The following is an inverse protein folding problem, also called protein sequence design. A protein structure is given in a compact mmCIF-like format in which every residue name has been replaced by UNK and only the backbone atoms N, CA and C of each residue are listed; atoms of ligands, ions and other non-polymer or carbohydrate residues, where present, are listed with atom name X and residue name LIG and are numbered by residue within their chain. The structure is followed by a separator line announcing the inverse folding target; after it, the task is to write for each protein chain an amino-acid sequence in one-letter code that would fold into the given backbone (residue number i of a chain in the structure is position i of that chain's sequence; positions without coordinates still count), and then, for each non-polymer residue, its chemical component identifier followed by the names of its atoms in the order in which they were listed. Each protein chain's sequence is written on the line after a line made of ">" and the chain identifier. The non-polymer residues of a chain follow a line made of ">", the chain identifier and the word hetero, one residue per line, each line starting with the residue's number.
data_IF_670556417257
#
_entry.id   IF_670556417257
#
_cell.length_a   1.000
_cell.length_b   1.000
_cell.length_c   1.000
_cell.angle_alpha   90.00
_cell.angle_beta   90.00
_cell.angle_gamma   90.00
#
_symmetry.space_group_name_H-M   'P 1'
#
loop_
_entity.id
_entity.type
_entity.pdbx_description
1 polymer ?
#
# COMPACT_ATOMS: atom_id res chain seq x y z
N UNK A 1 1.13 -7.15 2.72
CA UNK A 1 -0.01 -6.45 3.11
C UNK A 1 0.08 -5.55 3.81
N UNK A 2 -0.22 -5.40 5.22
CA UNK A 2 -0.24 -4.97 6.31
C UNK A 2 1.38 -4.17 6.55
N UNK A 3 2.57 -4.68 6.15
CA UNK A 3 3.69 -3.93 6.09
C UNK A 3 3.93 -2.60 4.55
N UNK A 4 3.05 -2.76 3.66
CA UNK A 4 2.49 -1.98 2.43
C UNK A 4 1.65 -1.04 2.99
N UNK A 5 0.65 -1.38 3.83
CA UNK A 5 -0.11 0.01 4.69
C UNK A 5 0.46 1.02 5.32
N UNK A 6 1.53 0.46 6.59
CA UNK A 6 2.29 0.93 7.31
C UNK A 6 3.12 2.18 6.72
N UNK A 7 3.68 1.25 5.16
CA UNK A 7 4.57 1.76 4.48
C UNK A 7 4.23 3.30 3.96
N UNK A 8 3.18 2.80 3.07
CA UNK A 8 2.05 4.17 2.90
C UNK A 8 2.07 5.62 3.96
N UNK A 9 1.38 4.99 5.16
CA UNK A 9 1.68 6.01 6.15
C UNK A 9 3.07 6.91 6.03
N UNK A 10 3.92 5.89 6.23
CA UNK A 10 5.55 5.82 6.68
C UNK A 10 5.79 7.03 5.96
N UNK A 11 5.69 6.71 4.16
CA UNK A 11 5.58 7.61 3.08
C UNK A 11 4.75 9.22 3.42
N UNK A 12 3.76 9.11 4.34
CA UNK A 12 2.87 10.26 3.87
C UNK A 12 3.42 11.17 5.15
N UNK A 13 4.53 10.57 6.36
CA UNK A 13 4.98 11.27 7.47
C UNK A 13 6.51 11.91 7.08
N UNK A 14 7.06 10.66 6.33
CA UNK A 14 8.67 10.69 6.17
C UNK A 14 9.48 11.46 5.11
N UNK A 15 9.31 12.07 5.09
CA UNK A 15 9.07 13.09 3.59
C UNK A 15 11.13 13.23 3.30
N UNK A 16 11.69 12.55 4.47
CA UNK A 16 12.85 12.31 4.00
C UNK A 16 13.19 11.07 4.10
N UNK A 17 12.55 9.96 3.71
CA UNK A 17 12.68 9.10 3.53
C UNK A 17 12.87 7.53 4.72
N UNK A 18 12.27 6.55 4.26
CA UNK A 18 12.31 5.20 5.19
C UNK A 18 13.15 4.33 4.90
N UNK A 19 13.04 3.24 5.99
CA UNK A 19 13.21 1.74 6.08
C UNK A 19 12.64 0.59 6.78
N UNK A 20 12.56 -0.68 6.08
CA UNK A 20 11.58 -1.23 7.00
C UNK A 20 12.60 -2.45 7.25
N UNK A 21 12.98 -2.56 8.42
CA UNK A 21 13.30 -3.64 9.56
C UNK A 21 12.52 -4.83 10.01
N UNK A 22 13.19 -5.76 9.76
CA UNK A 22 12.70 -7.26 9.97
C UNK A 22 12.54 -8.40 9.24
N UNK A 23 11.94 -9.02 9.29
CA UNK A 23 10.62 -9.70 10.24
C UNK A 23 11.46 -9.88 10.96
N UNK A 24 10.55 -9.84 12.68
CA UNK A 24 11.25 -9.94 13.54
C UNK A 24 9.73 -10.97 14.54
N UNK A 25 9.95 -11.91 15.71
CA UNK A 25 9.46 -12.79 16.36
C UNK A 25 9.41 -11.72 17.55
N UNK A 26 8.27 -11.71 17.97
CA UNK A 26 8.08 -10.81 19.38
C UNK A 26 6.57 -11.73 19.64
N UNK A 27 7.56 -12.59 21.13
CA UNK A 27 6.74 -13.19 22.19
C UNK A 27 6.47 -12.70 23.21
N UNK A 28 5.22 -12.89 23.64
CA UNK A 28 4.43 -12.54 24.50
C UNK A 28 3.79 -13.32 25.48
N UNK A 29 2.97 -13.44 26.91
CA UNK A 29 2.42 -14.34 27.61
C UNK A 29 1.52 -15.30 27.24
N UNK A 30 0.64 -15.19 25.85
CA UNK A 30 -0.29 -16.12 25.61
C UNK A 30 -0.24 -16.09 24.00
N UNK A 31 0.47 -15.64 23.57
CA UNK A 31 0.81 -15.72 21.91
C UNK A 31 2.51 -14.96 21.86
N UNK A 32 2.53 -15.26 20.36
CA UNK A 32 3.79 -14.24 19.45
C UNK A 32 3.21 -13.89 18.46
N UNK A 33 3.87 -13.09 17.52
CA UNK A 33 3.51 -11.53 16.56
C UNK A 33 4.98 -11.66 15.77
N UNK A 34 4.52 -12.03 14.60
CA UNK A 34 5.62 -11.21 13.26
C UNK A 34 5.34 -9.81 13.42
N UNK A 35 6.77 -9.19 13.39
CA UNK A 35 6.88 -7.86 13.56
C UNK A 35 7.74 -7.31 12.58
N UNK A 36 7.31 -6.22 11.73
CA UNK A 36 8.15 -5.23 10.92
C UNK A 36 8.20 -3.63 11.83
N UNK A 37 9.58 -3.10 12.02
CA UNK A 37 9.50 -2.26 12.37
C UNK A 37 9.83 -1.02 11.33
N UNK A 38 9.52 -0.07 11.17
CA UNK A 38 9.70 0.91 9.76
C UNK A 38 9.82 2.17 10.75
N UNK A 39 11.04 2.46 10.22
CA UNK A 39 11.58 3.86 10.53
C UNK A 39 11.81 4.47 9.27
N UNK A 40 11.68 6.12 9.22
CA UNK A 40 11.81 6.90 8.75
C UNK A 40 12.55 8.76 9.52
N UNK A 41 12.56 9.63 8.32
CA UNK A 41 13.09 10.53 9.26
C UNK A 41 11.91 11.62 8.37
N UNK A 42 11.14 12.61 9.60
CA UNK A 42 10.11 13.69 9.06
C UNK A 42 10.72 15.28 9.97
N UNK A 43 10.11 15.95 8.77
CA UNK A 43 10.38 17.15 8.98
C UNK A 43 8.96 17.94 9.62
N UNK A 44 8.15 17.13 9.77
CA UNK A 44 6.58 17.29 10.39
C UNK A 44 6.27 17.49 11.97
N UNK A 45 5.53 18.21 12.31
CA UNK A 45 4.93 18.52 13.30
C UNK A 45 4.36 17.20 13.93
N UNK A 46 4.97 17.09 15.06
CA UNK A 46 4.41 15.73 16.08
C UNK A 46 3.08 15.64 15.97
N UNK A 47 2.01 16.91 16.26
CA UNK A 47 0.56 16.91 16.37
C UNK A 47 -0.06 15.94 14.80
N UNK A 48 0.62 16.81 13.73
CA UNK A 48 0.61 16.16 12.29
C UNK A 48 0.75 14.66 12.07
N UNK A 49 2.04 14.22 12.52
CA UNK A 49 2.45 12.90 12.59
C UNK A 49 1.22 12.09 12.98
N UNK A 50 0.57 12.82 14.26
CA UNK A 50 -0.16 11.71 15.15
C UNK A 50 -1.78 11.77 14.08
N UNK A 51 -2.14 12.75 13.49
CA UNK A 51 -3.35 13.14 12.84
C UNK A 51 -3.08 11.90 11.60
N UNK A 52 -2.17 12.20 10.94
CA UNK A 52 -1.94 11.58 9.40
C UNK A 52 -1.97 9.98 9.35
N UNK A 53 -1.21 9.78 10.67
CA UNK A 53 -1.50 8.29 11.34
C UNK A 53 -2.20 7.23 11.62
N UNK A 54 -3.46 8.41 12.31
CA UNK A 54 -4.73 8.14 12.70
C UNK A 54 -5.78 7.37 11.50
N UNK A 55 -6.10 6.07 11.70
CA UNK A 55 -5.49 5.05 12.77
C UNK A 55 -4.57 4.15 11.83
N UNK A 56 -3.59 3.17 12.68
CA UNK A 56 -2.78 1.96 11.67
C UNK A 56 -3.78 1.00 11.10
N UNK A 57 -3.12 1.09 10.07
CA UNK A 57 -3.86 -0.09 8.91
C UNK A 57 -4.04 -1.58 10.20
N UNK A 58 -3.56 -1.80 10.85
CA UNK A 58 -2.88 -3.11 11.76
C UNK A 58 -4.59 -3.56 12.56
N UNK A 59 -4.91 -2.49 12.94
CA UNK A 59 -6.53 -2.09 13.89
C UNK A 59 -7.21 -1.90 12.79
N UNK A 60 -6.93 -1.15 11.37
CA UNK A 60 -8.56 -0.81 11.00
C UNK A 60 -8.81 -1.93 9.33
N UNK A 61 -7.80 -1.84 8.55
CA UNK A 61 -7.80 -2.51 7.35
C UNK A 61 -6.71 -1.76 6.21
N UNK A 62 -7.63 -2.73 4.89
CA UNK A 62 -7.09 -1.36 3.95
C UNK A 62 -7.75 -1.58 2.61
N UNK A 63 -8.06 -0.43 1.90
CA UNK A 63 -7.14 0.81 2.27
C UNK A 63 -7.87 1.67 3.32
N UNK A 64 -7.58 2.52 4.25
CA UNK A 64 -8.11 2.72 5.55
C UNK A 64 -9.40 3.18 5.12
N UNK A 65 -9.53 4.19 4.36
CA UNK A 65 -10.78 5.10 3.85
C UNK A 65 -11.91 4.33 3.82
N UNK A 66 -11.72 2.75 3.23
CA UNK A 66 -12.88 2.01 2.45
C UNK A 66 -13.04 1.01 3.92
N UNK A 67 -11.73 0.30 4.74
CA UNK A 67 -11.77 -0.31 5.70
C UNK A 67 -12.61 0.44 7.03
N UNK A 68 -13.19 1.85 7.03
CA UNK A 68 -13.48 2.51 7.59
C UNK A 68 -14.88 2.52 7.24
N UNK A 69 -15.20 2.23 6.10
CA UNK A 69 -16.90 2.01 5.49
C UNK A 69 -17.24 0.43 5.75
N UNK A 70 -16.32 -0.06 5.76
CA UNK A 70 -16.68 -1.82 6.23
C UNK A 70 -16.39 -2.09 7.53
N UNK A 71 -15.85 -1.44 8.63
CA UNK A 71 -16.18 -1.59 9.58
C UNK A 71 -17.36 -0.73 10.24
N UNK A 72 -17.97 0.31 9.49
CA UNK A 72 -19.29 0.86 9.79
C UNK A 72 -20.40 0.44 9.23
N UNK A 73 -20.36 -0.80 8.69
CA UNK A 73 -21.10 -1.46 7.98
C UNK A 73 -21.54 -2.62 9.01
N UNK A 74 -20.19 -3.27 9.64
CA UNK A 74 -20.43 -4.41 10.06
C UNK A 74 -20.27 -4.17 11.81
N UNK A 75 -20.03 -2.92 12.30
CA UNK A 75 -19.81 -2.85 13.66
C UNK A 75 -20.98 -1.80 14.28
N UNK A 76 -21.93 -2.84 14.79
CA UNK A 76 -23.02 -1.87 15.20
C UNK A 76 -23.21 -0.52 16.56
N UNK A 77 -22.13 -0.07 17.28
CA UNK A 77 -21.80 0.88 17.88
C UNK A 77 -20.39 0.95 17.57
N UNK A 78 -20.30 2.45 18.58
CA UNK A 78 -18.77 3.29 18.57
C UNK A 78 -17.64 2.31 19.03
N UNK A 79 -16.52 2.17 18.26
CA UNK A 79 -15.34 1.43 18.82
C UNK A 79 -14.42 2.58 20.42
N UNK A 80 -15.20 3.57 20.75
CA UNK A 80 -14.81 4.25 21.98
C UNK A 80 -13.26 4.52 21.58
N UNK A 81 -12.36 4.04 22.86
CA UNK A 81 -10.39 4.08 22.30
C UNK A 81 -10.13 3.20 21.62
N UNK A 82 -11.03 1.92 21.56
CA UNK A 82 -10.16 0.79 20.58
C UNK A 82 -9.85 1.28 19.53
N UNK A 83 -8.79 0.53 18.69
CA UNK A 83 -7.87 1.41 17.65
C UNK A 83 -7.34 2.76 17.66
N UNK A 84 -7.57 3.29 18.79
CA UNK A 84 -6.98 4.53 19.17
C UNK A 84 -5.59 4.67 19.37
N UNK A 85 -5.25 5.91 19.93
CA UNK A 85 -3.66 6.12 20.05
C UNK A 85 -3.54 6.55 21.56
N UNK A 86 -3.02 6.47 22.37
CA UNK A 86 -2.86 6.92 23.68
C UNK A 86 -1.42 7.85 23.47
N UNK A 87 -1.08 8.78 23.07
CA UNK A 87 -0.12 9.90 22.87
C UNK A 87 0.41 10.83 23.97
N UNK A 88 1.45 10.37 24.20
CA UNK A 88 2.43 11.41 24.92
C UNK A 88 3.24 12.60 24.29
N UNK A 89 2.82 13.73 23.95
CA UNK A 89 3.64 14.53 23.51
C UNK A 89 4.75 15.35 24.08
N UNK A 90 5.83 15.73 23.77
CA UNK A 90 7.06 16.89 24.72
C UNK A 90 7.99 16.59 23.97
N UNK A 91 8.62 17.71 24.57
CA UNK A 91 10.30 18.18 24.29
C UNK A 91 11.13 17.49 24.87
N UNK A 92 12.37 17.06 23.79
CA UNK A 92 13.69 16.77 24.78
C UNK A 92 14.53 17.50 25.09
N UNK A 93 15.53 17.48 26.02
CA UNK A 93 16.17 18.67 26.29
C UNK A 93 16.95 19.29 25.11
N UNK A 94 16.85 19.34 24.20
CA UNK A 94 17.68 19.62 22.66
C UNK A 94 16.47 20.78 22.41
N UNK A 95 15.29 20.30 22.94
CA UNK A 95 13.99 21.25 22.23
C UNK A 95 13.19 20.31 21.11
N UNK A 96 14.17 19.11 20.91
CA UNK A 96 13.05 18.57 19.64
C UNK A 96 11.78 17.75 20.02
N UNK A 97 10.92 17.66 19.22
CA UNK A 97 9.61 17.53 19.62
C UNK A 97 9.94 15.85 19.71
N UNK A 98 8.95 15.04 20.82
CA UNK A 98 8.95 13.92 21.57
C UNK A 98 7.42 13.39 20.71
N UNK A 99 7.04 11.95 20.46
CA UNK A 99 6.03 11.28 20.11
C UNK A 99 6.06 9.78 20.45
N UNK A 100 5.47 9.72 21.95
CA UNK A 100 5.17 8.18 22.42
C UNK A 100 3.70 7.64 22.14
N UNK A 101 3.79 6.61 21.26
CA UNK A 101 1.73 6.51 20.98
C UNK A 101 1.31 5.28 20.98
N UNK A 102 1.37 4.63 21.66
CA UNK A 102 1.08 2.72 21.36
C UNK A 102 -0.36 3.04 20.73
N UNK A 103 -0.68 1.84 20.35
CA UNK A 103 -2.20 1.35 19.79
C UNK A 103 -2.98 1.01 20.60
N UNK A 104 -4.36 1.61 21.63
CA UNK A 104 -5.37 1.44 22.12
C UNK A 104 -5.77 -0.40 21.69
N UNK A 105 -5.11 -1.21 21.78
CA UNK A 105 -5.26 -2.78 21.72
C UNK A 105 -4.64 -3.68 22.98
N UNK A 106 -5.42 -4.45 23.44
CA UNK A 106 -4.88 -5.10 24.53
C UNK A 106 -5.79 -4.36 25.79
N UNK A 107 -6.40 -3.46 25.53
CA UNK A 107 -6.64 -2.32 26.89
C UNK A 107 -8.06 -2.71 27.62
N UNK A 108 -8.56 -2.27 28.97
CA UNK A 108 -9.77 -2.52 29.54
C UNK A 108 -10.09 -0.91 29.69
N UNK A 109 -11.36 -0.52 28.97
CA UNK A 109 -12.01 0.68 29.33
C UNK A 109 -13.13 0.13 30.13
N UNK A 110 -12.95 1.26 31.33
CA UNK A 110 -13.78 0.83 32.57
C UNK A 110 -14.63 2.12 33.04
N UNK A 111 -15.67 2.02 32.79
CA UNK A 111 -16.52 3.38 33.08
C UNK A 111 -16.77 3.84 34.60
N UNK A 112 -17.49 4.56 34.91
CA UNK A 112 -17.84 5.37 36.10
C UNK A 112 -18.40 4.66 37.01
N UNK A 113 -19.57 4.02 36.47
CA UNK A 113 -20.54 3.10 36.95
C UNK A 113 -19.97 1.32 37.32
N UNK A 114 -19.00 0.95 36.58
CA UNK A 114 -17.80 -0.19 36.66
C UNK A 114 -18.30 -1.10 35.56
N UNK A 115 -18.63 -0.69 34.66
CA UNK A 115 -18.98 -1.33 33.40
C UNK A 115 -17.18 -1.55 32.46
N UNK A 116 -17.21 -2.78 32.90
CA UNK A 116 -15.72 -2.95 31.87
C UNK A 116 -16.07 -3.76 30.50
N UNK A 117 -15.34 -2.81 29.46
CA UNK A 117 -14.78 -3.64 28.12
C UNK A 117 -13.66 -3.76 27.77
N UNK A 118 -13.78 -4.69 27.25
CA UNK A 118 -12.22 -5.30 26.32
C UNK A 118 -12.78 -5.73 25.25
N UNK A 119 -12.11 -4.49 24.21
CA UNK A 119 -12.50 -4.76 22.35
C UNK A 119 -11.49 -5.51 21.78
N UNK A 120 -11.75 -6.44 21.25
CA UNK A 120 -10.58 -7.23 20.54
C UNK A 120 -11.06 -7.77 19.30
N UNK A 121 -10.07 -7.46 18.01
CA UNK A 121 -10.62 -8.12 16.85
C UNK A 121 -9.24 -8.98 15.98
N UNK A 122 -9.10 -9.27 14.83
CA UNK A 122 -8.62 -10.17 14.07
C UNK A 122 -8.00 -9.17 12.98
N UNK A 123 -6.93 -9.50 11.74
CA UNK A 123 -7.10 -9.06 10.57
C UNK A 123 -7.65 -9.54 9.87
N UNK A 124 -8.67 -9.73 8.89
CA UNK A 124 -9.58 -10.86 8.13
C UNK A 124 -8.73 -10.74 6.78
N UNK A 125 -8.18 -11.50 6.49
CA UNK A 125 -7.86 -11.68 5.26
C UNK A 125 -8.20 -12.79 4.11
N UNK A 126 -8.49 -12.81 2.92
CA UNK A 126 -9.31 -14.16 2.03
C UNK A 126 -9.01 -15.41 2.79
N UNK A 127 -7.88 -15.55 2.77
CA UNK A 127 -7.74 -16.88 3.35
C UNK A 127 -7.73 -17.36 5.12
N UNK A 128 -8.74 -16.35 5.51
CA UNK A 128 -8.86 -16.54 6.88
C UNK A 128 -10.08 -17.57 7.32
N UNK A 129 -9.95 -18.79 8.24
CA UNK A 129 -10.55 -19.32 8.69
C UNK A 129 -11.67 -18.73 9.94
N UNK A 130 -13.01 -18.51 9.95
CA UNK A 130 -13.80 -18.00 10.68
C UNK A 130 -13.37 -18.25 11.88
N UNK A 131 -13.74 -19.72 12.11
CA UNK A 131 -12.72 -20.18 13.56
C UNK A 131 -11.51 -19.92 14.45
N UNK A 132 -10.75 -20.00 13.23
CA UNK A 132 -9.41 -19.60 13.71
C UNK A 132 -9.20 -18.27 14.09
N UNK A 133 -9.68 -17.15 13.66
CA UNK A 133 -9.89 -15.72 13.76
C UNK A 133 -10.64 -15.42 15.51
N UNK A 134 -12.01 -16.41 15.42
CA UNK A 134 -12.73 -16.32 17.04
C UNK A 134 -11.58 -16.38 17.89
N UNK A 135 -10.69 -17.64 17.82
CA UNK A 135 -9.67 -18.10 18.40
C UNK A 135 -8.76 -17.60 18.53
N UNK A 136 -7.87 -16.73 17.61
CA UNK A 136 -7.23 -15.65 17.68
C UNK A 136 -7.69 -14.52 18.75
N UNK A 137 -8.86 -14.02 18.30
CA UNK A 137 -9.54 -12.75 19.50
C UNK A 137 -9.45 -13.45 20.79
N UNK A 138 -9.91 -14.61 21.29
CA UNK A 138 -9.86 -15.53 22.89
C UNK A 138 -8.10 -15.12 22.82
N UNK A 139 -7.12 -15.71 22.31
CA UNK A 139 -5.51 -15.55 22.59
C UNK A 139 -5.44 -13.82 22.90
N UNK A 140 -5.35 -13.33 21.82
CA UNK A 140 -5.64 -11.60 22.30
C UNK A 140 -5.87 -11.28 23.71
N UNK A 141 -7.29 -11.45 23.59
CA UNK A 141 -7.99 -10.89 25.22
C UNK A 141 -7.22 -11.57 26.24
N UNK A 142 -6.61 -13.18 26.24
CA UNK A 142 -6.22 -13.58 27.83
C UNK A 142 -5.37 -12.76 28.70
N UNK A 143 -4.61 -12.15 27.74
CA UNK A 143 -3.65 -11.32 28.90
C UNK A 143 -4.25 -10.54 29.58
N UNK A 144 -5.44 -9.87 28.96
CA UNK A 144 -5.99 -8.64 29.89
C UNK A 144 -6.69 -9.16 30.98
N UNK A 145 -7.75 -10.22 30.09
CA UNK A 145 -8.39 -11.45 31.21
C UNK A 145 -8.12 -11.54 32.56
N UNK A 146 -6.31 -12.53 32.54
CA UNK A 146 -6.02 -12.75 33.42
C UNK A 146 -5.49 -11.77 34.39
N UNK A 147 -4.95 -10.87 33.81
CA UNK A 147 -4.89 -9.61 34.60
C UNK A 147 -6.01 -9.04 35.71
N UNK A 148 -7.37 -9.20 35.22
CA UNK A 148 -8.43 -8.84 35.81
C UNK A 148 -9.23 -9.57 36.70
N UNK A 149 -8.51 -11.27 36.83
CA UNK A 149 -9.07 -12.49 37.64
C UNK A 149 -10.06 -12.84 36.81
N UNK A 150 -10.41 -12.71 35.78
CA UNK A 150 -11.48 -13.23 35.09
C UNK A 150 -11.73 -13.99 34.55
N UNK A 151 -9.76 -14.63 34.30
CA UNK A 151 -9.72 -15.84 34.40
C UNK A 151 -8.34 -16.28 34.69
N UNK A 152 -7.92 -17.71 34.55
CA UNK A 152 -6.62 -18.15 35.41
C UNK A 152 -5.44 -17.84 34.87
N UNK A 153 -4.80 -16.83 35.06
CA UNK A 153 -3.29 -16.79 35.00
C UNK A 153 -2.55 -18.08 34.81
N UNK A 154 -1.96 -18.16 33.25
CA UNK A 154 -1.43 -19.16 32.99
C UNK A 154 -0.04 -19.36 34.17
N UNK A 155 0.51 -20.88 34.60
CA UNK A 155 1.05 -21.30 35.77
C UNK A 155 2.79 -20.38 35.08
N UNK A 156 3.55 -20.02 35.67
CA UNK A 156 4.60 -19.36 35.27
C UNK A 156 5.53 -20.97 35.83
N UNK A 157 5.77 -21.65 34.60
CA UNK A 157 6.78 -22.80 35.28
C UNK A 157 8.46 -22.17 34.97
N UNK A 158 8.94 -22.55 36.18
CA UNK A 158 10.13 -22.02 35.99
C UNK A 158 11.58 -22.38 35.00
N UNK A 159 11.14 -23.43 33.87
CA UNK A 159 11.66 -23.34 32.84
C UNK A 159 11.76 -21.96 31.95
N UNK A 160 13.24 -21.38 31.55
CA UNK A 160 13.83 -21.56 30.60
C UNK A 160 13.58 -21.93 29.19
N UNK A 161 12.34 -21.79 28.64
CA UNK A 161 11.80 -22.44 27.30
C UNK A 161 13.10 -21.43 26.35
N UNK A 162 13.28 -22.29 25.41
CA UNK A 162 13.93 -21.39 24.47
C UNK A 162 13.38 -20.59 23.91
N UNK A 163 13.52 -19.46 23.51
CA UNK A 163 12.92 -18.42 22.55
C UNK A 163 12.44 -19.23 21.37
N UNK A 164 11.56 -19.12 21.09
CA UNK A 164 10.65 -19.25 20.11
C UNK A 164 11.99 -18.78 18.30
N UNK A 165 12.48 -17.11 19.13
CA UNK A 165 12.81 -16.82 18.06
C UNK A 165 14.49 -16.90 17.96
N UNK A 166 15.05 -18.00 18.55
CA UNK A 166 16.09 -18.59 18.40
C UNK A 166 16.21 -19.93 17.93
N UNK A 167 14.70 -20.37 17.79
CA UNK A 167 14.26 -21.75 16.50
C UNK A 167 15.22 -21.51 15.22
N UNK A 168 16.20 -22.71 14.87
CA UNK A 168 16.23 -22.37 13.63
C UNK A 168 15.29 -22.31 12.59
N UNK A 169 14.00 -22.89 12.54
CA UNK A 169 13.08 -22.86 11.87
C UNK A 169 12.04 -21.63 11.73
N UNK A 170 12.42 -20.67 12.88
CA UNK A 170 12.02 -20.26 12.81
C UNK A 170 12.81 -18.78 12.56
N UNK A 171 13.85 -18.59 12.75
CA UNK A 171 14.54 -17.69 12.09
C UNK A 171 14.97 -17.88 10.18
N UNK A 172 14.90 -19.18 9.96
CA UNK A 172 14.66 -19.49 8.34
C UNK A 172 13.39 -18.99 7.64
N UNK A 173 12.42 -18.80 8.11
CA UNK A 173 11.22 -18.28 7.91
C UNK A 173 11.01 -17.10 7.97
N UNK A 174 11.88 -16.54 8.69
CA UNK A 174 12.21 -14.97 8.68
C UNK A 174 12.82 -14.53 7.57
N UNK A 175 13.80 -15.08 7.41
CA UNK A 175 15.01 -15.12 6.48
C UNK A 175 14.43 -14.87 5.27
N UNK A 176 14.12 -16.45 5.12
CA UNK A 176 12.88 -16.72 3.55
C UNK A 176 11.86 -15.69 3.33
N UNK A 177 11.33 -15.14 4.45
CA UNK A 177 10.58 -13.45 4.16
C UNK A 177 11.27 -12.58 3.76
N UNK A 178 12.09 -12.29 4.55
CA UNK A 178 12.96 -10.89 4.44
C UNK A 178 13.84 -11.03 2.51
N UNK A 179 14.17 -11.88 2.37
CA UNK A 179 15.00 -12.54 0.91
C UNK A 179 13.44 -11.86 -0.08
N UNK A 180 12.35 -12.36 -0.29
CA UNK A 180 11.14 -11.90 -0.72
C UNK A 180 10.64 -9.71 -0.62
N UNK A 181 11.59 -9.53 -0.20
CA UNK A 181 11.19 -8.07 0.30
C UNK A 181 11.60 -7.13 -1.19
N UNK A 182 11.32 -5.84 -1.56
CA UNK A 182 12.02 -5.27 -1.94
C UNK A 182 12.99 -4.59 -1.55
N UNK A 183 14.59 -4.47 -1.93
CA UNK A 183 15.75 -4.06 -1.64
C UNK A 183 15.83 -2.50 -1.52
N UNK A 184 15.00 -2.36 -2.13
CA UNK A 184 14.46 -0.37 -1.68
C UNK A 184 14.23 -0.13 -0.53
N UNK A 185 13.27 -0.83 0.23
CA UNK A 185 12.46 -0.45 1.70
C UNK A 185 13.29 -1.19 2.60
N UNK A 186 14.39 -1.69 2.15
CA UNK A 186 15.24 -2.55 3.11
C UNK A 186 16.71 -2.07 3.43
N UNK A 187 16.98 -0.66 2.95
CA UNK A 187 17.95 0.61 3.50
C UNK A 187 17.59 1.99 2.70
N UNK A 188 17.94 2.88 3.62
CA UNK A 188 17.84 4.22 3.65
C UNK A 188 18.82 4.37 2.32
N UNK A 189 17.14 5.43 1.44
CA UNK A 189 17.80 5.84 0.00
C UNK A 189 18.40 7.22 0.02
N UNK A 190 19.72 7.43 -0.80
CA UNK A 190 19.91 8.04 -1.29
C UNK A 190 19.28 8.53 -2.89
N UNK A 191 19.32 9.89 -2.81
CA UNK A 191 19.30 10.45 -4.75
C UNK A 191 19.77 9.85 -5.52
N UNK A 192 19.40 9.48 -6.38
CA UNK A 192 19.64 9.39 -7.94
C UNK A 192 19.49 10.43 -8.51
N UNK A 193 20.69 10.95 -9.33
CA UNK A 193 20.43 11.69 -10.41
C UNK A 193 20.26 11.55 -11.26
N UNK A 194 19.64 10.31 -12.03
CA UNK A 194 19.43 10.22 -13.20
C UNK A 194 18.18 10.62 -14.35
N UNK A 195 17.26 10.47 -13.50
CA UNK A 195 16.02 11.26 -13.81
C UNK A 195 16.25 13.37 -13.14
N UNK A 196 15.23 13.99 -14.16
CA UNK A 196 15.41 15.46 -13.70
C UNK A 196 13.83 15.38 -14.52
N UNK A 197 13.37 16.49 -13.77
CA UNK A 197 11.97 17.74 -14.35
C UNK A 197 10.75 17.11 -13.23
N UNK A 198 10.05 17.61 -13.21
CA UNK A 198 8.77 17.69 -12.42
C UNK A 198 7.30 16.76 -12.62
N UNK A 199 6.91 15.61 -11.78
CA UNK A 199 6.07 13.97 -11.74
C UNK A 199 5.00 14.93 -11.45
N UNK A 200 3.98 14.97 -11.64
CA UNK A 200 2.51 15.17 -11.63
C UNK A 200 1.62 13.93 -10.99
N UNK A 201 1.66 13.09 -9.99
CA UNK A 201 0.97 12.41 -9.40
C UNK A 201 -0.51 12.21 -9.10
N UNK A 202 -1.67 11.89 -9.71
CA UNK A 202 -2.91 11.71 -9.57
C UNK A 202 -3.66 10.61 -8.45
N UNK A 203 -3.70 11.05 -7.38
CA UNK A 203 -3.93 10.16 -6.42
C UNK A 203 -5.78 10.17 -6.31
N UNK A 204 -5.67 8.11 -7.13
CA UNK A 204 -7.07 7.62 -7.09
C UNK A 204 -8.48 7.41 -5.73
N UNK A 205 -7.79 7.85 -4.51
CA UNK A 205 -7.98 7.38 -3.14
C UNK A 205 -7.20 5.96 -2.58
N UNK A 206 -5.85 5.76 -3.15
CA UNK A 206 -4.91 4.73 -2.75
C UNK A 206 -3.54 6.10 -2.16
N UNK A 207 -2.94 5.46 -1.09
CA UNK A 207 -1.75 6.06 -0.88
C UNK A 207 -0.75 5.51 -1.22
N UNK A 208 -0.84 4.33 -1.67
CA UNK A 208 0.30 3.73 -2.46
C UNK A 208 1.00 5.27 -3.35
N UNK A 209 0.26 6.28 -3.89
CA UNK A 209 0.94 6.94 -4.01
C UNK A 209 1.92 7.68 -3.53
N UNK A 210 2.23 7.93 -2.49
CA UNK A 210 2.45 7.98 -1.65
C UNK A 210 4.01 7.37 -1.33
N UNK A 211 3.94 5.65 -1.45
CA UNK A 211 5.10 5.56 -2.15
C UNK A 211 5.69 5.42 -2.89
N UNK A 212 4.83 5.22 -4.64
CA UNK A 212 5.15 5.98 -5.75
C UNK A 212 6.43 6.86 -6.02
N UNK A 213 5.60 8.04 -5.10
CA UNK A 213 6.36 9.76 -4.81
C UNK A 213 7.54 8.99 -4.12
N UNK A 214 7.96 8.40 -3.42
CA UNK A 214 9.19 8.60 -3.05
C UNK A 214 10.20 7.80 -3.06
N UNK A 215 9.23 6.52 -4.41
CA UNK A 215 10.28 5.87 -5.96
C UNK A 215 10.77 6.59 -6.63
N UNK A 216 9.90 7.38 -7.34
CA UNK A 216 10.08 8.76 -8.15
C UNK A 216 10.85 10.08 -7.83
N UNK A 217 11.04 10.50 -6.47
CA UNK A 217 11.93 11.42 -6.33
C UNK A 217 13.46 10.36 -6.02
N UNK A 218 13.32 9.24 -5.28
CA UNK A 218 14.49 8.48 -5.45
C UNK A 218 15.41 8.28 -7.09
N UNK A 219 14.17 8.19 -8.28
CA UNK A 219 14.97 8.80 -9.14
C UNK A 219 15.28 9.54 -9.52
N UNK A 220 15.34 10.99 -9.10
CA UNK A 220 16.07 12.15 -9.14
C UNK A 220 14.64 13.08 -9.93
N UNK A 221 13.52 12.98 -9.80
CA UNK A 221 12.17 13.73 -10.29
C UNK A 221 11.85 14.51 -8.85
N UNK A 222 11.47 15.34 -9.06
CA UNK A 222 10.13 16.64 -8.04
C UNK A 222 8.94 15.76 -8.56
N UNK A 223 7.93 15.72 -7.78
CA UNK A 223 7.01 14.73 -7.23
C UNK A 223 5.81 15.84 -6.39
N UNK A 224 4.65 16.44 -6.97
CA UNK A 224 3.77 16.62 -6.58
C UNK A 224 2.76 15.86 -6.43
N UNK A 225 2.12 15.36 -5.60
CA UNK A 225 0.80 14.43 -5.70
C UNK A 225 -0.44 14.86 -5.36
N UNK A 226 -1.96 15.01 -5.90
CA UNK A 226 -2.91 15.81 -5.96
C UNK A 226 -4.07 14.38 -6.09
N UNK A 227 -5.34 14.62 -5.24
CA UNK A 227 -6.28 13.90 -5.19
C UNK A 227 -6.99 13.85 -6.58
N UNK A 228 -7.94 13.06 -6.73
CA UNK A 228 -8.46 13.04 -7.57
C UNK A 228 -9.80 14.42 -7.58
N UNK A 229 -10.60 14.48 -6.69
CA UNK A 229 -11.47 15.26 -6.36
C UNK A 229 -11.22 16.64 -5.73
N UNK A 230 -9.53 16.95 -5.69
CA UNK A 230 -9.15 18.34 -5.53
C UNK A 230 -9.44 19.34 -6.44
N UNK A 231 -10.34 20.44 -6.11
CA UNK A 231 -10.50 21.83 -6.75
C UNK A 231 -9.18 22.33 -7.91
N UNK A 232 -9.68 22.23 -8.77
CA UNK A 232 -8.38 22.96 -10.37
C UNK A 232 -7.41 21.80 -10.48
N UNK A 233 -7.73 20.33 -10.08
CA UNK A 233 -6.54 19.31 -10.38
C UNK A 233 -6.69 19.14 -11.83
N UNK A 234 -7.72 19.55 -12.45
CA UNK A 234 -8.08 18.99 -13.93
C UNK A 234 -7.16 19.99 -15.04
N UNK A 235 -7.58 21.37 -14.55
CA UNK A 235 -6.62 22.26 -15.28
C UNK A 235 -4.92 22.09 -14.80
N UNK A 236 -4.69 21.80 -13.47
CA UNK A 236 -3.43 21.59 -12.97
C UNK A 236 -2.53 20.34 -14.29
N UNK A 237 -3.49 19.72 -14.04
CA UNK A 237 -2.95 17.96 -14.61
C UNK A 237 -2.58 18.36 -16.35
N UNK A 238 -3.45 19.19 -16.93
CA UNK A 238 -3.72 19.29 -18.49
C UNK A 238 -3.08 20.86 -18.77
N UNK A 239 -2.08 21.03 -17.53
CA UNK A 239 -1.09 22.52 -17.52
C UNK A 239 0.23 22.04 -17.13
N UNK A 240 0.77 20.85 -16.95
CA UNK A 240 1.26 20.16 -16.20
C UNK A 240 2.30 19.98 -17.43
N UNK A 241 3.99 20.48 -17.41
CA UNK A 241 4.49 20.16 -18.59
C UNK A 241 5.52 19.36 -18.40
N UNK A 242 5.33 18.39 -17.53
CA UNK A 242 6.06 16.87 -16.86
C UNK A 242 5.11 15.50 -17.28
N UNK A 243 5.89 14.69 -17.10
CA UNK A 243 5.19 13.29 -16.70
C UNK A 243 3.78 13.53 -15.69
N UNK A 244 2.93 12.45 -16.44
CA UNK A 244 1.62 12.66 -15.41
C UNK A 244 1.82 11.25 -14.98
N UNK A 245 1.31 10.65 -14.01
CA UNK A 245 1.30 9.26 -13.25
C UNK A 245 -0.27 9.37 -12.67
N UNK A 246 -0.72 8.69 -13.37
CA UNK A 246 -2.37 7.97 -13.19
C UNK A 246 -2.60 7.20 -12.16
N UNK A 247 -2.20 7.33 -10.81
CA UNK A 247 -2.23 6.31 -9.55
C UNK A 247 -3.14 5.54 -9.45
N UNK A 248 -3.24 4.34 -8.22
CA UNK A 248 -3.78 3.43 -8.04
C UNK A 248 -5.15 4.20 -7.24
N UNK A 249 -6.20 3.44 -7.42
CA UNK A 249 -7.22 3.47 -6.59
C UNK A 249 -8.16 2.10 -6.57
N UNK A 250 -9.06 2.16 -5.10
CA UNK A 250 -10.30 1.47 -5.16
C UNK A 250 -11.25 1.59 -6.46
N UNK A 251 -12.05 0.67 -7.12
CA UNK A 251 -13.05 1.31 -8.26
C UNK A 251 -13.68 0.12 -8.62
N UNK A 252 -14.65 0.05 -9.88
CA UNK A 252 -14.80 -0.76 -10.89
C UNK A 252 -14.86 0.35 -11.87
N UNK A 253 -13.33 0.16 -13.00
CA UNK A 253 -13.19 1.37 -13.79
C UNK A 253 -14.08 0.61 -15.02
N UNK A 254 -15.14 0.26 -14.90
CA UNK A 254 -16.04 -0.11 -15.65
C UNK A 254 -17.54 0.54 -15.21
N UNK A 255 -17.12 0.86 -14.51
CA UNK A 255 -18.94 1.39 -13.43
C UNK A 255 -18.72 3.18 -14.06
N UNK A 256 -19.87 3.12 -14.79
CA UNK A 256 -20.30 4.93 -15.28
C UNK A 256 -21.29 5.70 -14.56
N UNK A 257 -21.44 4.81 -13.40
CA UNK A 257 -22.25 5.33 -12.33
C UNK A 257 -21.70 5.86 -11.37
N UNK A 258 -20.59 5.83 -11.19
CA UNK A 258 -19.47 6.44 -9.92
C UNK A 258 -18.87 7.99 -10.68
N UNK A 259 -18.79 8.59 -9.88
CA UNK A 259 -18.61 9.86 -10.17
C UNK A 259 -16.92 9.76 -10.03
N UNK A 260 -16.13 9.01 -9.60
CA UNK A 260 -14.68 8.88 -9.57
C UNK A 260 -14.57 8.71 -10.57
N UNK A 261 -14.90 7.30 -11.02
CA UNK A 261 -14.66 6.29 -12.40
C UNK A 261 -15.26 7.27 -13.64
N UNK A 262 -15.90 8.27 -13.53
CA UNK A 262 -16.55 9.22 -14.81
C UNK A 262 -15.30 10.04 -15.16
N UNK A 263 -15.05 10.78 -13.76
CA UNK A 263 -13.64 11.97 -13.91
C UNK A 263 -12.44 11.42 -14.31
N UNK A 264 -11.93 10.39 -13.66
CA UNK A 264 -10.79 9.40 -14.19
C UNK A 264 -10.87 9.08 -15.07
N UNK A 265 -11.71 8.08 -16.12
CA UNK A 265 -11.79 7.59 -17.29
C UNK A 265 -11.91 9.68 -18.40
N UNK A 266 -12.32 10.37 -18.34
CA UNK A 266 -12.25 11.21 -18.82
C UNK A 266 -10.89 12.41 -19.20
N UNK A 267 -10.65 12.28 -17.64
CA UNK A 267 -9.15 12.45 -17.30
C UNK A 267 -8.24 11.72 -18.09
N UNK A 268 -8.15 10.74 -18.08
CA UNK A 268 -7.14 9.72 -18.77
C UNK A 268 -7.06 9.96 -20.40
N UNK A 269 -8.67 9.87 -20.72
CA UNK A 269 -9.10 10.15 -22.23
C UNK A 269 -8.04 11.34 -23.54
N UNK A 270 -8.13 12.61 -21.97
CA UNK A 270 -7.48 13.85 -21.89
C UNK A 270 -6.05 13.65 -22.24
N UNK A 271 -5.44 13.03 -21.30
CA UNK A 271 -3.98 13.03 -21.14
C UNK A 271 -3.26 12.31 -22.17
N UNK A 272 -3.90 10.92 -22.87
CA UNK A 272 -3.42 10.48 -23.43
C UNK A 272 -3.63 10.83 -24.92
N UNK A 273 -4.73 11.63 -25.23
CA UNK A 273 -4.78 12.33 -26.66
C UNK A 273 -4.20 13.66 -26.65
N UNK A 274 -3.77 13.82 -25.45
CA UNK A 274 -3.10 15.41 -25.27
C UNK A 274 -1.30 15.42 -25.74
N UNK A 275 -0.95 16.53 -26.01
CA UNK A 275 0.48 16.45 -26.45
C UNK A 275 1.22 16.48 -24.95
N UNK A 276 1.08 15.81 -23.85
CA UNK A 276 1.56 16.03 -22.81
C UNK A 276 2.87 15.36 -22.59
N UNK A 277 3.74 15.40 -21.63
CA UNK A 277 5.36 14.82 -21.78
C UNK A 277 5.33 13.60 -20.90
N UNK A 278 4.12 12.20 -21.14
CA UNK A 278 4.48 11.03 -20.77
C UNK A 278 3.38 10.79 -19.73
N UNK A 279 2.65 9.86 -19.95
CA UNK A 279 1.69 8.99 -18.80
C UNK A 279 1.89 8.03 -18.50
N UNK A 280 2.20 7.45 -17.23
CA UNK A 280 1.97 6.47 -16.70
C UNK A 280 0.88 6.22 -15.60
N UNK A 281 0.55 5.07 -16.12
CA UNK A 281 -0.55 4.15 -15.15
C UNK A 281 -0.32 3.42 -14.44
N UNK A 282 -0.77 3.51 -13.19
CA UNK A 282 -0.50 2.44 -11.91
C UNK A 282 -1.63 1.26 -11.28
N UNK A 283 -1.61 0.40 -11.20
CA UNK A 283 -2.80 -0.45 -11.12
C UNK A 283 -4.13 0.13 -11.79
N UNK A 284 -5.12 0.82 -10.80
CA UNK A 284 -6.24 1.82 -11.45
C UNK A 284 -5.76 2.65 -12.69
N UNK A 285 -4.88 3.49 -12.66
CA UNK A 285 -4.38 4.05 -13.86
C UNK A 285 -3.86 3.31 -14.93
N UNK A 286 -3.34 2.24 -14.90
CA UNK A 286 -3.31 1.25 -15.98
C UNK A 286 -4.70 0.75 -16.23
N UNK A 287 -5.52 0.57 -15.57
CA UNK A 287 -6.67 -0.11 -16.04
C UNK A 287 -7.47 1.13 -16.89
N UNK A 288 -7.61 2.72 -16.69
CA UNK A 288 -8.18 3.56 -17.07
C UNK A 288 -7.71 3.43 -18.70
N UNK A 289 -6.06 3.52 -18.47
CA UNK A 289 -5.35 3.62 -20.00
C UNK A 289 -5.51 1.95 -21.21
N UNK A 290 -6.13 1.19 -20.32
CA UNK A 290 -6.39 -0.28 -21.00
C UNK A 290 -7.74 0.29 -21.50
N UNK A 291 -8.46 0.50 -20.87
CA UNK A 291 -9.98 0.59 -21.00
C UNK A 291 -10.00 2.14 -22.05
N UNK A 292 -9.21 2.68 -22.47
CA UNK A 292 -9.13 3.97 -23.26
C UNK A 292 -8.44 3.21 -25.16
N UNK A 293 -7.78 2.14 -24.70
CA UNK A 293 -7.43 1.45 -25.69
C UNK A 293 -8.34 0.37 -26.07
N UNK A 294 -9.23 0.29 -26.03
CA UNK A 294 -10.23 -0.49 -26.34
C UNK A 294 -10.10 -2.08 -25.19
N UNK A 295 -9.37 -1.85 -24.47
CA UNK A 295 -9.45 -3.21 -24.07
C UNK A 295 -10.34 -3.69 -23.13
N UNK A 296 -11.02 -5.01 -22.97
CA UNK A 296 -12.00 -5.17 -21.99
C UNK A 296 -11.45 -4.86 -20.14
N UNK A 297 -11.97 -4.57 -19.39
CA UNK A 297 -11.85 -4.39 -17.74
C UNK A 297 -12.64 -5.94 -17.56
N UNK A 298 -12.26 -6.64 -16.84
CA UNK A 298 -12.95 -7.73 -16.41
C UNK A 298 -12.45 -7.51 -15.03
N UNK A 299 -13.53 -8.73 -13.94
CA UNK A 299 -13.01 -9.08 -12.73
C UNK A 299 -12.82 -10.18 -12.95
N UNK A 300 -12.10 -10.31 -12.13
CA UNK A 300 -10.53 -11.43 -11.88
C UNK A 300 -11.33 -12.77 -10.84
N UNK A 301 -11.86 -13.65 -11.07
CA UNK A 301 -12.44 -15.04 -10.05
C UNK A 301 -11.46 -15.04 -9.07
N UNK A 302 -10.49 -14.54 -9.18
CA UNK A 302 -8.89 -15.34 -7.53
C UNK A 302 -8.51 -13.58 -7.84
N UNK A 303 -9.28 -12.61 -7.27
CA UNK A 303 -8.69 -11.14 -6.71
C UNK A 303 -7.04 -11.21 -6.44
N UNK A 304 -6.06 -10.58 -6.70
CA UNK A 304 -4.85 -10.67 -5.89
C UNK A 304 -4.91 -9.69 -5.00
N UNK A 305 -4.75 -9.48 -3.48
CA UNK A 305 -4.56 -8.88 -2.85
C UNK A 305 -3.45 -9.10 -1.65
N UNK A 306 -2.56 -8.19 -2.09
CA UNK A 306 -1.06 -8.45 -1.83
C UNK A 306 0.15 -9.67 -2.40
N UNK A 307 -0.41 -10.22 -3.54
CA UNK A 307 0.23 -11.38 -4.52
C UNK A 307 1.78 -11.03 -4.92
N UNK A 308 2.32 -11.89 -4.30
CA UNK A 308 3.86 -11.37 -4.97
C UNK A 308 3.39 -12.94 -6.19
N UNK A 309 4.36 -12.00 -7.35
CA UNK A 309 4.01 -12.81 -8.49
C UNK A 309 4.75 -12.83 -9.34
N UNK A 310 5.51 -13.68 -10.18
CA UNK A 310 6.63 -13.47 -11.31
C UNK A 310 6.05 -13.48 -12.42
N UNK A 311 6.32 -12.41 -13.68
CA UNK A 311 5.96 -12.28 -14.84
C UNK A 311 6.62 -11.92 -15.75
N UNK A 312 6.71 -12.37 -16.97
CA UNK A 312 7.14 -11.69 -18.35
C UNK A 312 6.60 -10.37 -18.66
N UNK A 313 7.57 -9.24 -18.40
CA UNK A 313 7.48 -7.89 -18.68
C UNK A 313 7.98 -7.78 -20.10
N UNK A 314 7.82 -7.82 -20.84
CA UNK A 314 8.05 -7.31 -21.83
C UNK A 314 9.46 -8.21 -22.51
N UNK A 315 9.59 -9.28 -22.08
CA UNK A 315 10.61 -10.50 -22.39
C UNK A 315 11.67 -10.57 -21.51
N UNK A 316 11.24 -9.82 -20.08
CA UNK A 316 12.15 -9.69 -18.95
C UNK A 316 11.73 -10.34 -17.63
N UNK A 317 11.98 -11.42 -17.26
CA UNK A 317 11.63 -11.87 -15.91
C UNK A 317 11.54 -11.23 -14.90
N UNK A 318 10.19 -10.14 -14.25
CA UNK A 318 10.21 -9.57 -12.99
C UNK A 318 8.95 -10.43 -11.87
N UNK A 319 9.88 -10.18 -10.50
CA UNK A 319 8.73 -10.54 -9.54
C UNK A 319 8.26 -9.09 -8.84
N UNK A 320 6.58 -8.77 -9.35
CA UNK A 320 5.94 -7.93 -8.83
C UNK A 320 4.96 -8.29 -7.82
N UNK A 321 4.51 -7.31 -7.39
CA UNK A 321 3.11 -7.26 -6.14
C UNK A 321 1.83 -6.68 -6.72
N UNK A 322 0.73 -7.59 -6.68
CA UNK A 322 -0.41 -7.09 -7.31
C UNK A 322 -1.59 -6.79 -6.12
N UNK A 323 -2.45 -6.06 -6.55
CA UNK A 323 -3.68 -5.53 -5.55
C UNK A 323 -4.50 -5.17 -6.22
N UNK A 324 -5.06 -5.84 -7.52
CA UNK A 324 -6.30 -5.51 -7.97
C UNK A 324 -7.16 -7.14 -8.32
N UNK A 325 -8.12 -6.39 -7.80
CA UNK A 325 -9.82 -6.87 -8.16
C UNK A 325 -10.16 -7.24 -9.65
N UNK A 326 -9.82 -6.03 -10.27
CA UNK A 326 -10.05 -6.05 -11.90
C UNK A 326 -8.98 -6.28 -12.96
N UNK A 327 -8.65 -6.52 -14.25
CA UNK A 327 -7.78 -6.60 -14.95
C UNK A 327 -8.13 -6.23 -16.23
N UNK A 328 -7.37 -5.72 -17.05
CA UNK A 328 -7.65 -5.16 -18.80
C UNK A 328 -7.14 -7.06 -19.01
N UNK A 329 -8.13 -7.60 -20.37
CA UNK A 329 -7.62 -8.65 -21.19
C UNK A 329 -7.82 -8.13 -22.46
N UNK A 330 -7.29 -9.30 -23.03
CA UNK A 330 -6.42 -8.98 -24.91
C UNK A 330 -6.16 -10.42 -25.63
N UNK A 331 -7.26 -10.88 -26.04
CA UNK A 331 -7.40 -12.01 -27.08
C UNK A 331 -5.83 -11.54 -28.25
N UNK A 332 -5.85 -12.35 -28.99
CA UNK A 332 -4.52 -12.15 -30.16
C UNK A 332 -4.23 -11.21 -30.99
N UNK A 333 -5.63 -11.36 -31.28
CA UNK A 333 -6.38 -10.62 -32.34
C UNK A 333 -6.13 -8.92 -32.43
N UNK A 334 -6.67 -8.63 -30.97
CA UNK A 334 -6.66 -7.23 -30.37
C UNK A 334 -4.97 -6.99 -30.04
N UNK A 335 -4.48 -7.95 -30.02
CA UNK A 335 -3.04 -7.52 -29.02
C UNK A 335 -2.13 -7.32 -30.11
N UNK A 336 -2.73 -8.01 -31.70
CA UNK A 336 -2.17 -7.75 -33.09
C UNK A 336 -2.02 -6.16 -33.57
N UNK A 337 -3.57 -6.15 -33.34
CA UNK A 337 -4.09 -4.77 -34.30
C UNK A 337 -3.28 -3.64 -33.18
N UNK A 338 -2.78 -3.47 -31.70
CA UNK A 338 -2.35 -2.41 -31.00
C UNK A 338 -1.06 -2.38 -31.34
N UNK A 339 -0.38 -3.64 -31.56
CA UNK A 339 1.30 -3.67 -32.01
C UNK A 339 0.99 -2.77 -33.44
N UNK A 340 0.29 -2.99 -34.05
CA UNK A 340 0.19 -2.15 -35.44
C UNK A 340 0.43 -0.66 -35.33
N UNK A 341 -0.68 0.01 -34.37
CA UNK A 341 -0.72 1.23 -33.82
C UNK A 341 0.74 1.18 -32.78
N UNK A 342 1.68 0.80 -33.22
CA UNK A 342 2.97 0.95 -32.21
C UNK A 342 2.74 0.63 -30.27
N UNK A 343 1.51 0.07 -29.66
CA UNK A 343 1.60 -0.36 -28.84
C UNK A 343 1.68 -2.22 -28.17
N UNK A 344 2.24 -1.76 -27.04
CA UNK A 344 3.16 -3.16 -26.95
C UNK A 344 2.54 -4.05 -25.74
N UNK A 345 1.96 -4.97 -25.76
CA UNK A 345 1.13 -5.46 -24.17
C UNK A 345 2.19 -6.69 -23.80
N UNK A 346 2.60 -6.47 -22.40
CA UNK A 346 2.86 -7.68 -22.07
C UNK A 346 1.62 -8.47 -21.18
N UNK A 347 1.42 -9.40 -21.23
CA UNK A 347 -0.16 -10.22 -21.32
C UNK A 347 0.68 -11.83 -20.32
N UNK A 348 -0.23 -12.53 -19.55
CA UNK A 348 -0.17 -13.80 -19.42
C UNK A 348 -0.62 -14.76 -20.54
N UNK A 349 -0.38 -15.89 -20.19
CA UNK A 349 -1.03 -16.83 -20.96
C UNK A 349 -2.76 -16.73 -21.25
N UNK A 350 -3.35 -16.73 -19.81
CA UNK A 350 -4.66 -16.54 -20.18
C UNK A 350 -4.93 -14.96 -20.72
N UNK A 351 -4.50 -14.17 -21.19
CA UNK A 351 -4.77 -13.09 -21.85
C UNK A 351 -4.88 -12.11 -20.89
N UNK A 352 -4.47 -12.03 -19.77
CA UNK A 352 -4.84 -10.71 -18.71
C UNK A 352 -3.12 -10.07 -19.43
N UNK A 353 -3.26 -8.71 -19.01
CA UNK A 353 -2.52 -7.55 -19.23
C UNK A 353 -2.02 -6.99 -17.99
N UNK A 354 -0.65 -7.48 -18.09
CA UNK A 354 0.56 -6.80 -17.18
C UNK A 354 0.76 -5.51 -17.04
N UNK A 355 1.13 -5.17 -18.35
CA UNK A 355 1.61 -3.72 -18.58
C UNK A 355 1.41 -3.31 -20.30
N UNK A 356 1.42 -2.05 -20.43
CA UNK A 356 1.10 -1.77 -21.70
C UNK A 356 2.44 -0.49 -21.92
N UNK A 357 2.47 -0.24 -23.26
CA UNK A 357 3.34 0.81 -23.48
C UNK A 357 3.36 1.24 -24.90
N UNK A 358 3.45 2.55 -25.28
CA UNK A 358 2.80 2.98 -26.71
C UNK A 358 3.63 4.39 -26.72
N UNK A 359 3.32 5.06 -28.19
CA UNK A 359 3.64 6.24 -28.03
C UNK A 359 3.28 7.26 -26.69
N UNK A 360 4.43 7.63 -26.39
CA UNK A 360 3.80 9.18 -25.18
C UNK A 360 2.76 8.23 -23.55
N UNK A 361 2.93 7.19 -24.02
CA UNK A 361 2.31 6.70 -22.41
C UNK A 361 2.67 4.88 -22.25
N UNK A 362 2.37 4.64 -20.68
CA UNK A 362 3.21 3.37 -20.33
C UNK A 362 1.60 3.35 -18.93
N UNK A 363 1.52 2.19 -18.77
CA UNK A 363 0.75 1.62 -17.73
C UNK A 363 1.41 0.21 -17.16
N UNK A 364 1.31 -0.38 -15.49
CA UNK A 364 1.50 -1.33 -15.18
C UNK A 364 0.38 -1.65 -14.60
N UNK A 365 -0.17 -3.25 -14.35
CA UNK A 365 -1.33 -3.58 -13.61
C UNK A 365 -0.49 -3.68 -11.97
N UNK A 366 0.51 -4.03 -12.10
CA UNK A 366 1.13 -4.61 -10.55
C UNK A 366 1.74 -2.88 -10.01
N UNK A 367 1.63 -3.00 -8.25
CA UNK A 367 2.54 -1.88 -8.07
C UNK A 367 3.83 -2.11 -7.92
N UNK A 368 4.59 -1.28 -8.72
CA UNK A 368 6.32 -0.99 -8.90
C UNK A 368 6.92 -1.04 -7.31
N UNK A 369 5.84 0.21 -6.76
CA UNK A 369 5.89 0.89 -5.28
C UNK A 369 6.06 -0.12 -4.00
N UNK A 370 5.22 -0.98 -4.40
CA UNK A 370 5.09 -2.07 -3.08
C UNK A 370 6.57 -3.33 -2.36
N UNK A 371 6.45 -3.34 -1.54
CA UNK A 371 7.42 -4.29 -0.88
C UNK A 371 7.37 -5.63 -1.58
N UNK A 372 6.25 -5.78 -1.87
CA UNK A 372 6.48 -7.43 -2.96
C UNK A 372 6.94 -7.33 -4.29
N UNK A 373 7.26 -5.93 -4.90
CA UNK A 373 8.01 -5.35 -6.20
C UNK A 373 9.38 -5.37 -6.07
N UNK A 374 10.35 -6.40 -6.76
CA UNK A 374 12.07 -6.76 -6.03
C UNK A 374 12.52 -5.16 -6.94
N UNK A 375 12.08 -5.34 -8.25
CA UNK A 375 13.34 -4.67 -8.80
C UNK A 375 12.11 -3.20 -9.40
N UNK A 376 11.21 -3.01 -8.37
CA UNK A 376 10.19 -1.97 -8.44
C UNK A 376 10.91 -0.41 -9.34
N UNK A 377 11.90 0.09 -8.89
CA UNK A 377 12.65 1.48 -9.18
C UNK A 377 13.00 1.37 -10.14
N UNK A 378 13.64 0.20 -10.74
CA UNK A 378 14.41 0.09 -12.00
C UNK A 378 13.40 -0.12 -13.23
N UNK A 379 11.98 -0.37 -12.96
CA UNK A 379 11.05 -0.38 -13.42
C UNK A 379 10.52 0.73 -14.15
N UNK A 380 9.90 1.60 -13.20
CA UNK A 380 9.42 2.66 -13.04
C UNK A 380 10.70 3.98 -13.61
N UNK A 381 11.91 3.57 -13.30
CA UNK A 381 12.80 4.82 -14.22
C UNK A 381 12.93 4.33 -15.64
N UNK A 382 12.91 2.89 -15.96
CA UNK A 382 12.86 2.41 -17.75
C UNK A 382 11.33 3.06 -18.14
N UNK A 383 10.55 2.81 -17.49
CA UNK A 383 8.95 3.63 -18.22
C UNK A 383 8.95 4.89 -18.13
N UNK A 384 9.92 5.66 -17.27
CA UNK A 384 9.70 7.41 -17.22
C UNK A 384 10.88 7.67 -18.08
N UNK A 385 12.04 7.32 -18.37
CA UNK A 385 13.17 7.53 -19.59
C UNK A 385 12.91 6.91 -20.62
N UNK A 386 11.59 5.98 -20.94
CA UNK A 386 11.18 6.20 -22.53
C UNK A 386 10.14 7.43 -22.79
N UNK A 387 9.10 7.22 -21.95
CA UNK A 387 8.12 8.53 -21.47
C UNK A 387 8.33 9.83 -22.12
N UNK A 388 9.99 9.96 -21.50
CA UNK A 388 10.34 11.31 -21.78
C UNK A 388 11.21 11.72 -23.19
N UNK A 389 11.64 10.43 -23.74
CA UNK A 389 12.53 10.23 -24.85
C UNK A 389 11.91 10.36 -25.89
N UNK A 390 10.33 10.19 -25.75
CA UNK A 390 9.73 10.08 -26.90
C UNK A 390 9.34 12.26 -27.60
N UNK A 391 9.96 12.76 -27.10
CA UNK A 391 10.51 14.40 -27.86
C UNK A 391 11.37 14.05 -28.74
N UNK A 392 11.11 14.15 -29.88
CA UNK A 392 12.24 14.05 -30.69
C UNK A 392 11.45 15.21 -31.63
#
# INVERSE_FOLDING_TARGET
>A
MVVDEELKMMCTVGDMGGVVVGPRLKEMAHLAHTEYELRGRSSMDVREVLKETMFAATVTGSPVQNACRVIERHESGGRGYYAGALALIGRDPGGSQTLDSPILIRTADISADGHLRVPVGATLVRGSDPAGEVAETHAKAAGVLAALGVRPSRPRTEHTRERLADDPRVRAALDGRRASLAPFWLRMQEPAAELAGHALVVDGEDTFTAMLAHVLRSSGLEVSVRRYDEDGLREAVLAHEGPVVLGPGPGDPADLTDPKMRFLRSLTAEVIRGENHGVLGVCLGHELIAAELGLDIVRKDVPYQGAQTEIDLFGRRETVGFYNSFVARCDDEVAKELAAHGVELSRATGGEVHAVRGPGFAGVQFHPESILTLNGTAVVRELMGRLRNTTV
#
